data_IF_410690291569
#
_entry.id   IF_410690291569
#
_cell.length_a   1.000
_cell.length_b   1.000
_cell.length_c   1.000
_cell.angle_alpha   90.00
_cell.angle_beta   90.00
_cell.angle_gamma   90.00
#
_symmetry.space_group_name_H-M   'P 1'
#
loop_
_entity.id
_entity.type
_entity.pdbx_description
1 polymer ?
#
# COMPACT_ATOMS: atom_id res chain seq x y z
N UNK A 1 -7.55 -23.66 8.15
CA UNK A 1 -6.22 -22.82 8.23
C UNK A 1 -6.91 -21.52 7.54
N UNK A 2 -6.28 -20.39 8.29
CA UNK A 2 -7.24 -18.79 7.75
C UNK A 2 -6.21 -18.70 6.55
N UNK A 3 -6.77 -18.63 5.11
CA UNK A 3 -6.26 -17.62 4.37
C UNK A 3 -5.62 -16.48 5.01
N UNK A 4 -3.98 -16.51 4.53
CA UNK A 4 -3.24 -15.70 5.04
C UNK A 4 -3.39 -14.66 3.89
N UNK A 5 -4.40 -13.49 4.33
CA UNK A 5 -4.42 -12.14 3.33
C UNK A 5 -2.82 -11.72 2.83
N UNK A 6 -2.09 -11.41 1.41
CA UNK A 6 -1.39 -11.04 1.28
C UNK A 6 -0.78 -9.66 1.85
N UNK A 7 0.05 -9.45 2.28
CA UNK A 7 0.52 -8.33 3.38
C UNK A 7 0.49 -6.45 1.97
N UNK A 8 -0.08 -5.42 2.61
CA UNK A 8 0.20 -4.31 1.63
C UNK A 8 1.86 -4.28 0.57
N UNK A 9 2.41 -4.46 1.48
CA UNK A 9 3.71 -4.48 0.68
C UNK A 9 4.48 -5.47 -0.09
N UNK A 10 3.60 -6.67 -0.35
CA UNK A 10 3.65 -7.70 -1.00
C UNK A 10 2.51 -7.53 -2.29
N UNK A 11 2.05 -6.98 -2.13
CA UNK A 11 0.70 -6.58 -2.95
C UNK A 11 1.59 -5.84 -4.01
N UNK A 12 1.98 -4.69 -3.29
CA UNK A 12 2.73 -3.28 -4.23
C UNK A 12 3.97 -4.21 -4.67
N UNK A 13 4.93 -5.30 -3.94
CA UNK A 13 6.08 -5.67 -4.92
C UNK A 13 5.74 -6.38 -5.98
N UNK A 14 4.24 -7.48 -6.29
CA UNK A 14 3.89 -8.28 -7.26
C UNK A 14 3.61 -7.71 -8.45
N UNK A 15 2.93 -6.06 -7.95
CA UNK A 15 2.37 -5.32 -9.33
C UNK A 15 3.60 -4.28 -9.62
N UNK A 16 5.04 -4.73 -8.71
CA UNK A 16 6.14 -3.78 -9.54
C UNK A 16 6.10 -2.44 -9.44
N UNK A 17 5.28 -1.89 -8.28
CA UNK A 17 5.04 -0.55 -7.91
C UNK A 17 6.16 -0.16 -7.34
N UNK A 18 6.63 -1.15 -6.45
CA UNK A 18 7.79 -1.08 -5.10
C UNK A 18 9.30 -2.01 -4.87
N UNK A 19 9.95 -1.57 -4.95
CA UNK A 19 10.98 -3.15 -4.83
C UNK A 19 11.16 -3.19 -3.08
N UNK A 20 11.81 -4.21 -3.03
CA UNK A 20 12.40 -5.13 -1.65
C UNK A 20 12.37 -4.01 -0.59
N UNK A 21 13.41 -2.93 -0.82
CA UNK A 21 14.66 -2.42 -0.47
C UNK A 21 13.34 -1.32 0.64
N UNK A 22 12.53 -0.51 -0.81
CA UNK A 22 11.74 0.46 -0.57
C UNK A 22 10.44 0.00 0.28
N UNK A 23 10.34 -1.05 0.27
CA UNK A 23 9.27 -1.38 1.19
C UNK A 23 9.94 -1.44 2.98
N UNK A 24 11.38 -1.98 2.97
CA UNK A 24 12.20 -2.40 3.93
C UNK A 24 12.76 -1.00 4.56
N UNK A 25 13.06 0.03 3.74
CA UNK A 25 12.71 1.27 4.10
C UNK A 25 11.69 2.18 4.66
N UNK A 26 10.45 1.89 4.30
CA UNK A 26 9.24 2.56 4.50
C UNK A 26 8.81 1.86 6.12
N UNK A 27 9.36 0.55 6.40
CA UNK A 27 9.08 -0.06 7.02
C UNK A 27 10.10 0.17 8.67
N UNK A 28 11.12 0.65 8.74
CA UNK A 28 12.19 1.65 9.62
C UNK A 28 11.55 2.54 9.64
N UNK A 29 10.92 3.27 8.90
CA UNK A 29 10.33 4.93 8.79
C UNK A 29 8.98 4.83 9.67
N UNK A 30 8.10 3.95 9.56
CA UNK A 30 7.12 3.82 10.22
C UNK A 30 7.33 3.38 11.60
N UNK A 31 8.12 2.03 12.03
CA UNK A 31 8.75 1.75 13.25
C UNK A 31 8.94 2.96 14.05
N UNK A 32 9.67 3.92 13.73
CA UNK A 32 10.03 4.87 14.31
C UNK A 32 9.08 6.12 14.95
N UNK A 33 8.09 6.66 13.24
CA UNK A 33 7.04 7.23 13.75
C UNK A 33 5.94 6.97 14.17
N UNK A 34 5.89 5.65 14.20
CA UNK A 34 4.26 5.19 14.74
C UNK A 34 3.42 5.54 13.68
N UNK A 35 3.54 5.39 12.11
CA UNK A 35 2.74 5.44 11.15
C UNK A 35 2.27 4.28 10.64
N UNK A 36 1.15 3.87 9.62
CA UNK A 36 1.09 2.64 8.98
C UNK A 36 2.13 2.47 7.84
N UNK A 37 2.78 1.63 6.99
CA UNK A 37 3.49 1.22 5.93
C UNK A 37 2.57 2.21 4.84
N UNK A 38 1.61 2.03 4.52
CA UNK A 38 1.11 2.91 3.31
C UNK A 38 1.25 4.25 3.43
N UNK A 39 1.24 5.15 4.74
CA UNK A 39 1.78 6.23 5.02
C UNK A 39 3.07 6.59 5.11
N UNK A 40 4.43 5.82 5.51
CA UNK A 40 5.34 5.79 5.26
C UNK A 40 5.70 5.86 3.96
N UNK A 41 4.73 5.39 2.78
CA UNK A 41 5.64 4.92 1.67
C UNK A 41 5.33 6.08 0.60
N UNK A 42 4.49 7.07 1.34
CA UNK A 42 3.43 7.77 0.50
C UNK A 42 4.43 8.96 0.84
N UNK A 43 4.43 9.27 2.28
CA UNK A 43 5.67 10.65 2.27
C UNK A 43 6.98 10.10 2.10
N UNK A 44 8.06 9.01 2.35
CA UNK A 44 8.75 8.58 1.21
C UNK A 44 8.71 8.78 -0.34
N UNK A 45 7.63 9.07 -0.70
CA UNK A 45 7.54 9.35 -2.14
C UNK A 45 7.87 7.99 -3.08
N UNK A 46 7.49 7.09 -2.48
CA UNK A 46 8.04 5.48 -2.89
C UNK A 46 6.80 5.09 -3.86
N UNK A 47 5.76 5.58 -3.57
CA UNK A 47 3.93 5.15 -4.06
C UNK A 47 3.13 6.24 -3.65
N UNK A 48 2.20 6.28 -4.68
CA UNK A 48 1.17 7.52 -4.19
C UNK A 48 -0.25 6.93 -3.28
N UNK A 49 -0.68 7.78 -2.94
CA UNK A 49 -1.63 7.31 -1.94
C UNK A 49 -3.07 6.52 -2.68
N UNK A 50 -2.96 6.88 -4.25
CA UNK A 50 -3.92 5.65 -5.07
C UNK A 50 -3.19 4.78 -5.02
N UNK A 51 -2.15 4.30 -5.01
CA UNK A 51 -1.53 3.12 -5.22
C UNK A 51 -1.28 2.16 -3.91
N UNK A 52 -1.83 3.15 -3.01
CA UNK A 52 -1.58 2.38 -1.32
C UNK A 52 -3.32 2.03 -1.12
N UNK A 53 -4.58 3.00 -1.57
CA UNK A 53 -5.68 2.74 -1.77
C UNK A 53 -6.20 1.26 -2.73
N UNK A 54 -5.63 0.73 -3.91
CA UNK A 54 -5.56 -0.15 -4.73
C UNK A 54 -5.20 -0.88 -3.86
N UNK A 55 -4.11 -0.93 -3.65
CA UNK A 55 -3.60 -2.33 -2.97
C UNK A 55 -4.30 -2.79 -1.63
N UNK A 56 -4.41 -2.18 -1.29
CA UNK A 56 -5.32 -2.25 -0.01
C UNK A 56 -6.93 -2.81 -0.15
N UNK A 57 -7.64 -2.48 -1.25
CA UNK A 57 -8.84 -2.74 -1.79
C UNK A 57 -8.62 -4.35 -2.12
N UNK A 58 -7.32 -4.43 -2.77
CA UNK A 58 -6.46 -5.66 -3.13
C UNK A 58 -6.30 -6.41 -1.91
N UNK A 59 -5.92 -6.31 -1.19
CA UNK A 59 -5.74 -7.20 0.31
C UNK A 59 -7.14 -7.62 0.94
N UNK A 60 -8.24 -6.85 0.90
CA UNK A 60 -9.54 -7.34 1.26
C UNK A 60 -10.55 -7.39 0.32
N UNK A 61 -10.34 -7.76 -0.61
CA UNK A 61 -10.87 -8.18 -1.60
C UNK A 61 -11.93 -7.70 -2.21
N UNK A 62 -12.04 -6.12 -2.11
CA UNK A 62 -12.94 -4.95 -2.66
C UNK A 62 -12.77 -4.80 -3.80
N UNK A 63 -13.48 -3.66 -4.52
CA UNK A 63 -13.60 -2.81 -5.55
C UNK A 63 -12.83 -1.18 -5.29
N UNK A 64 -11.73 -1.17 -5.63
CA UNK A 64 -11.12 0.48 -5.57
C UNK A 64 -12.27 1.19 -6.34
N UNK A 65 -12.55 2.70 -5.50
CA UNK A 65 -13.74 3.54 -5.88
C UNK A 65 -12.99 4.95 -5.84
N UNK A 66 -12.80 6.04 -7.44
CA UNK A 66 -12.36 7.13 -6.97
C UNK A 66 -13.27 7.87 -7.14
N UNK A 67 -13.49 8.94 -5.99
CA UNK A 67 -14.82 9.59 -5.48
C UNK A 67 -14.68 11.00 -5.85
N UNK A 68 -13.36 10.72 -6.42
CA UNK A 68 -13.13 12.50 -7.21
C UNK A 68 -13.58 12.43 -8.57
N UNK A 69 -13.20 11.15 -9.40
CA UNK A 69 -13.52 10.59 -10.63
C UNK A 69 -15.11 10.79 -10.98
N UNK A 70 -16.12 11.71 -10.74
CA UNK A 70 -16.75 11.93 -11.07
C UNK A 70 -17.79 10.46 -11.58
N UNK A 71 -19.01 9.88 -10.23
CA UNK A 71 -19.78 9.32 -10.71
C UNK A 71 -20.47 10.13 -12.11
N UNK A 72 -20.62 9.49 -13.25
CA UNK A 72 -21.62 10.16 -14.03
C UNK A 72 -23.10 8.88 -14.21
#
# INVERSE_FOLDING_TARGET
>A
MARKRKKLGEILLEWGNLTQNQIDQALSMAKGSGKRLGEALVEAGFCDEEDVAKALAAQYDMEYVDLDEKGV
#
